data_IF_281830475518
#
_entry.id   IF_281830475518
#
_cell.length_a   1.000
_cell.length_b   1.000
_cell.length_c   1.000
_cell.angle_alpha   90.00
_cell.angle_beta   90.00
_cell.angle_gamma   90.00
#
_symmetry.space_group_name_H-M   'P 1'
#
loop_
_entity.id
_entity.type
_entity.pdbx_description
1 polymer ?
#
# COMPACT_ATOMS: atom_id res chain seq x y z
N UNK A 1 -25.77 17.87 5.05
CA UNK A 1 -26.71 16.43 4.12
C UNK A 1 -25.75 15.98 3.46
N UNK A 2 -24.91 14.75 3.30
CA UNK A 2 -24.32 14.59 2.15
C UNK A 2 -25.10 13.34 1.51
N UNK A 3 -25.65 14.07 0.33
CA UNK A 3 -26.43 13.35 -0.38
C UNK A 3 -25.23 11.99 -1.02
N UNK A 4 -26.08 11.15 -0.86
CA UNK A 4 -25.17 9.66 -1.17
C UNK A 4 -25.79 9.25 -2.57
N UNK A 5 -24.55 9.40 -2.80
CA UNK A 5 -24.42 9.03 -4.45
C UNK A 5 -24.78 7.53 -4.33
N UNK A 6 -25.23 6.89 -5.39
CA UNK A 6 -25.61 5.50 -6.39
C UNK A 6 -24.13 5.21 -5.75
N UNK A 7 -24.62 3.30 -4.83
CA UNK A 7 -23.63 2.68 -4.50
C UNK A 7 -22.35 3.06 -5.02
N UNK A 8 -22.33 2.64 -6.59
CA UNK A 8 -20.97 2.85 -7.55
C UNK A 8 -20.19 4.37 -6.93
N UNK A 9 -20.43 5.12 -7.11
CA UNK A 9 -20.09 6.71 -6.19
C UNK A 9 -19.41 6.47 -4.96
N UNK A 10 -20.11 5.83 -3.98
CA UNK A 10 -20.22 5.50 -2.86
C UNK A 10 -18.46 4.84 -2.89
N UNK A 11 -18.43 3.85 -3.55
CA UNK A 11 -17.38 2.63 -3.87
C UNK A 11 -16.12 3.28 -4.45
N UNK A 12 -16.74 4.68 -5.22
CA UNK A 12 -15.13 5.19 -6.31
C UNK A 12 -14.55 5.92 -4.89
N UNK A 13 -15.26 6.87 -4.15
CA UNK A 13 -15.00 7.57 -2.87
C UNK A 13 -13.71 6.71 -1.81
N UNK A 14 -14.75 5.48 -1.69
CA UNK A 14 -13.17 4.79 -0.58
C UNK A 14 -12.66 4.40 -1.41
N UNK A 15 -11.79 3.66 -2.66
CA UNK A 15 -10.85 3.92 -3.54
C UNK A 15 -10.11 5.37 -3.14
N UNK A 16 -10.54 6.33 -3.58
CA UNK A 16 -9.88 7.82 -3.31
C UNK A 16 -9.46 7.65 -2.15
N UNK A 17 -10.06 7.72 -1.25
CA UNK A 17 -9.23 7.70 0.25
C UNK A 17 -8.30 6.90 0.36
N UNK A 18 -8.29 5.84 0.19
CA UNK A 18 -7.19 4.72 0.41
C UNK A 18 -6.42 4.84 -0.26
N UNK A 19 -6.38 5.53 -1.69
CA UNK A 19 -5.25 6.16 -2.72
C UNK A 19 -4.29 7.02 -1.64
N UNK A 20 -5.13 7.87 -1.28
CA UNK A 20 -5.02 9.24 -0.50
C UNK A 20 -3.98 9.09 0.86
N UNK A 21 -4.35 7.56 1.12
CA UNK A 21 -3.53 7.42 2.39
C UNK A 21 -2.14 6.53 2.03
N UNK A 22 -2.65 5.58 1.47
CA UNK A 22 -1.16 5.09 0.53
C UNK A 22 -0.47 5.64 -0.22
N UNK A 23 -0.84 7.06 -0.77
CA UNK A 23 0.41 8.06 -0.98
C UNK A 23 0.72 9.02 0.14
N UNK A 24 0.44 9.10 1.43
CA UNK A 24 0.58 10.31 2.46
C UNK A 24 1.58 9.17 2.83
N UNK A 25 1.39 7.70 2.98
CA UNK A 25 2.62 7.08 3.67
C UNK A 25 3.56 6.87 2.88
N UNK A 26 3.32 6.94 1.74
CA UNK A 26 4.74 6.66 0.82
C UNK A 26 5.31 7.82 0.85
N UNK A 27 4.66 9.37 1.41
CA UNK A 27 5.85 10.38 1.38
C UNK A 27 6.24 10.71 2.25
N UNK A 28 5.42 10.04 3.96
CA UNK A 28 5.96 10.45 5.00
C UNK A 28 7.14 9.50 5.84
N UNK A 29 6.34 8.48 5.69
CA UNK A 29 7.47 6.87 6.21
C UNK A 29 8.76 6.67 5.87
N UNK A 30 9.59 6.84 5.98
CA UNK A 30 10.70 6.21 5.74
C UNK A 30 10.78 4.80 5.38
N UNK A 31 10.34 3.98 6.17
CA UNK A 31 10.33 2.76 6.42
C UNK A 31 9.28 1.92 4.91
N UNK A 32 8.29 2.53 4.60
CA UNK A 32 7.42 2.60 3.55
C UNK A 32 8.17 3.22 1.86
N UNK A 33 9.26 3.92 2.05
CA UNK A 33 9.82 4.66 1.42
C UNK A 33 11.24 3.56 0.69
N UNK A 34 11.76 3.16 1.68
CA UNK A 34 12.83 2.20 1.51
C UNK A 34 11.97 0.97 0.67
N UNK A 35 11.09 0.59 1.38
CA UNK A 35 10.22 -0.68 0.84
C UNK A 35 9.78 -0.60 -0.30
N UNK A 36 9.24 0.63 -0.63
CA UNK A 36 8.85 0.92 -2.33
C UNK A 36 10.04 0.80 -3.21
N UNK A 37 10.98 1.39 -2.54
CA UNK A 37 12.50 1.66 -3.76
C UNK A 37 12.63 -0.22 -4.13
N UNK A 38 12.93 -1.04 -3.06
CA UNK A 38 13.27 -2.01 -2.62
C UNK A 38 12.01 -3.29 -3.64
N UNK A 39 10.96 -2.75 -3.53
CA UNK A 39 9.93 -3.41 -4.55
C UNK A 39 10.12 -2.95 -6.20
N UNK A 40 10.60 -2.27 -6.24
CA UNK A 40 10.82 -1.59 -7.41
C UNK A 40 11.92 -2.51 -8.07
N UNK A 41 13.35 -2.56 -7.39
CA UNK A 41 14.29 -3.29 -7.75
C UNK A 41 14.50 -4.67 -7.66
N UNK A 42 13.14 -5.26 -6.85
CA UNK A 42 13.23 -6.86 -6.72
C UNK A 42 12.30 -7.06 -7.93
N UNK A 43 11.22 -6.16 -8.35
CA UNK A 43 9.98 -6.42 -9.36
C UNK A 43 11.26 -6.44 -11.04
N UNK A 44 12.21 -5.48 -11.30
CA UNK A 44 12.94 -5.34 -11.98
C UNK A 44 13.81 -6.70 -12.28
N UNK A 45 14.47 -6.67 -10.96
CA UNK A 45 14.98 -8.26 -11.11
C UNK A 45 13.96 -9.58 -11.41
N UNK A 46 13.08 -9.51 -11.00
CA UNK A 46 12.19 -10.42 -10.92
C UNK A 46 11.84 -10.83 -12.99
N UNK A 47 11.62 -9.58 -13.63
CA UNK A 47 11.72 -9.92 -14.88
C UNK A 47 13.29 -10.15 -15.26
N UNK A 48 14.20 -9.66 -14.77
CA UNK A 48 15.37 -10.20 -15.50
C UNK A 48 15.47 -11.70 -15.31
N UNK A 49 15.08 -11.92 -14.36
CA UNK A 49 15.83 -13.23 -14.13
C UNK A 49 14.66 -14.30 -14.55
N UNK A 50 13.81 -13.93 -15.23
CA UNK A 50 12.80 -14.09 -15.65
C UNK A 50 11.93 -15.43 -14.46
N UNK A 51 11.28 -14.95 -13.14
CA UNK A 51 10.97 -15.55 -12.04
C UNK A 51 9.37 -16.10 -12.81
N UNK A 52 8.55 -17.57 -12.38
CA UNK A 52 7.77 -17.95 -12.75
C UNK A 52 6.67 -17.20 -12.15
N UNK A 53 5.28 -17.47 -12.28
CA UNK A 53 3.99 -17.18 -12.52
C UNK A 53 3.37 -17.44 -10.75
N UNK A 54 4.08 -18.65 -10.17
CA UNK A 54 4.04 -18.92 -8.40
C UNK A 54 5.35 -17.86 -7.58
N UNK A 55 6.33 -17.84 -8.29
CA UNK A 55 7.05 -16.40 -7.23
C UNK A 55 6.50 -15.32 -7.65
N UNK A 56 6.26 -14.76 -8.82
CA UNK A 56 5.28 -13.52 -8.55
C UNK A 56 4.24 -13.46 -8.21
N UNK A 57 3.23 -14.24 -7.87
CA UNK A 57 2.24 -14.33 -6.67
C UNK A 57 3.05 -14.33 -5.12
N UNK A 58 3.78 -15.20 -5.06
CA UNK A 58 4.80 -14.85 -3.64
C UNK A 58 5.25 -13.58 -3.51
N UNK A 59 5.55 -13.43 -4.19
CA UNK A 59 6.52 -12.12 -4.27
C UNK A 59 5.60 -10.54 -4.38
N UNK A 60 4.29 -10.96 -5.03
CA UNK A 60 3.37 -9.64 -4.64
C UNK A 60 2.65 -9.97 -3.31
N UNK A 61 2.23 -11.10 -3.21
CA UNK A 61 1.78 -11.46 -1.85
C UNK A 61 2.41 -10.95 -0.27
N UNK A 62 3.91 -11.10 -0.38
CA UNK A 62 4.60 -10.89 0.62
C UNK A 62 5.11 -9.03 0.31
N UNK A 63 5.21 -8.37 -0.45
CA UNK A 63 5.00 -7.17 -0.56
C UNK A 63 3.75 -6.58 -0.02
N UNK A 64 2.77 -6.82 -0.45
CA UNK A 64 1.21 -6.47 -0.22
C UNK A 64 1.36 -6.54 1.35
N UNK A 65 1.74 -7.83 1.99
CA UNK A 65 1.75 -8.05 3.50
C UNK A 65 2.22 -7.26 4.33
N UNK A 66 3.77 -6.82 3.71
CA UNK A 66 4.47 -5.86 4.42
C UNK A 66 3.93 -4.76 4.18
N UNK A 67 4.27 -3.97 3.72
CA UNK A 67 3.30 -2.40 3.34
C UNK A 67 1.81 -2.65 3.72
N UNK A 68 1.10 -3.54 4.25
CA UNK A 68 -0.13 -3.59 5.18
C UNK A 68 0.23 -3.76 6.39
N UNK A 69 1.29 -4.57 6.72
CA UNK A 69 1.90 -4.16 8.01
C UNK A 69 2.19 -2.90 8.59
N UNK A 70 3.05 -2.65 7.65
CA UNK A 70 3.59 -0.96 8.08
C UNK A 70 2.36 0.11 8.10
N UNK A 71 1.59 0.03 7.15
CA UNK A 71 0.48 0.98 7.37
C UNK A 71 -0.20 0.84 8.27
N UNK A 72 -0.61 -0.50 9.18
CA UNK A 72 -1.32 -0.49 10.28
C UNK A 72 -0.68 -0.04 11.61
N UNK A 73 0.89 -0.29 11.17
CA UNK A 73 1.77 0.25 12.06
C UNK A 73 2.12 1.57 12.83
N UNK A 74 2.28 2.59 11.79
CA UNK A 74 2.45 3.42 11.01
C UNK A 74 0.72 4.31 11.96
N UNK A 75 -0.58 3.68 11.81
CA UNK A 75 -1.87 4.10 12.20
C UNK A 75 -1.72 3.99 13.41
N UNK A 76 -1.30 3.07 13.98
CA UNK A 76 -1.24 2.63 15.73
C UNK A 76 -0.41 3.74 16.13
N UNK A 77 0.83 3.74 15.81
CA UNK A 77 1.57 4.86 16.60
C UNK A 77 0.55 6.49 16.35
N UNK A 78 0.21 7.21 15.07
CA UNK A 78 -0.32 7.73 14.90
C UNK A 78 -1.50 8.44 16.34
N UNK A 79 -2.16 7.27 16.45
CA UNK A 79 -3.27 6.74 17.19
C UNK A 79 -2.56 6.94 18.49
N UNK A 80 -1.66 6.83 19.01
CA UNK A 80 -0.92 6.52 20.37
C UNK A 80 -0.50 7.60 20.83
N UNK A 81 0.40 8.65 19.56
CA UNK A 81 0.83 9.99 19.71
C UNK A 81 -0.36 10.58 19.92
N UNK A 82 -1.41 10.44 19.67
CA UNK A 82 -2.69 11.23 19.92
C UNK A 82 -3.00 11.66 21.03
N UNK A 83 -3.47 10.63 21.39
CA UNK A 83 -3.67 10.49 22.95
C UNK A 83 -3.54 11.02 24.30
#
# INVERSE_FOLDING_TARGET
MIKEGGYVRNRLRSFKYAFVGAWSLLKKEPSVQVQTGIAIVVTAAGFYFEITRIEWMFQVLAMGLVLSAEGLNTAIEKIADFI
#
